data_IF_172860431625
#
_entry.id   IF_172860431625
#
_cell.length_a   1.000
_cell.length_b   1.000
_cell.length_c   1.000
_cell.angle_alpha   90.00
_cell.angle_beta   90.00
_cell.angle_gamma   90.00
#
_symmetry.space_group_name_H-M   'P 1'
#
loop_
_entity.id
_entity.type
_entity.pdbx_description
1 polymer ?
#
# COMPACT_ATOMS: atom_id res chain seq x y z
N UNK A 1 11.69 -11.94 -61.78
CA UNK A 1 11.12 -13.30 -62.55
C UNK A 1 10.43 -13.60 -61.03
N UNK A 2 9.42 -13.89 -61.70
CA UNK A 2 8.70 -15.52 -62.22
C UNK A 2 9.26 -16.43 -61.58
N UNK A 3 8.16 -17.24 -60.83
CA UNK A 3 7.63 -18.26 -61.57
C UNK A 3 6.35 -18.75 -60.07
N UNK A 4 5.10 -19.19 -60.17
CA UNK A 4 4.17 -19.44 -60.15
C UNK A 4 3.95 -21.14 -60.31
N UNK A 5 3.43 -22.11 -59.56
CA UNK A 5 2.59 -23.07 -59.71
C UNK A 5 1.77 -23.44 -58.57
N UNK A 6 0.86 -23.56 -58.21
CA UNK A 6 -0.66 -24.06 -58.96
C UNK A 6 -0.74 -25.41 -59.45
N UNK A 7 -2.19 -25.53 -58.51
CA UNK A 7 -3.01 -27.31 -58.61
C UNK A 7 -2.35 -28.37 -58.40
N UNK A 8 -3.57 -29.06 -57.81
CA UNK A 8 -4.39 -29.84 -58.01
C UNK A 8 -5.79 -30.32 -56.97
N UNK A 9 -7.28 -30.12 -57.48
CA UNK A 9 -8.05 -30.74 -56.89
C UNK A 9 -8.57 -32.65 -57.42
N UNK A 10 -9.13 -32.68 -56.11
CA UNK A 10 -9.40 -34.08 -56.47
C UNK A 10 -10.95 -34.55 -55.59
N UNK A 11 -12.13 -34.25 -56.03
CA UNK A 11 -13.39 -34.62 -55.50
C UNK A 11 -13.72 -36.15 -55.69
N UNK A 12 -14.19 -36.63 -54.59
CA UNK A 12 -14.72 -37.99 -54.77
C UNK A 12 -15.83 -38.37 -53.85
N UNK A 13 -17.30 -37.61 -54.07
CA UNK A 13 -18.39 -38.39 -53.45
C UNK A 13 -18.41 -39.81 -53.07
N UNK A 14 -19.65 -40.37 -52.20
CA UNK A 14 -20.56 -41.55 -52.38
C UNK A 14 -21.09 -40.93 -51.29
N UNK A 15 -22.58 -41.15 -51.25
CA UNK A 15 -23.87 -40.96 -50.93
C UNK A 15 -24.08 -42.77 -49.88
N UNK A 16 -24.24 -42.68 -49.43
CA UNK A 16 -25.42 -44.00 -48.71
C UNK A 16 -26.01 -43.45 -47.50
N UNK A 17 -27.61 -44.07 -47.19
CA UNK A 17 -28.28 -43.62 -46.67
C UNK A 17 -29.03 -43.98 -45.09
N UNK A 18 -29.43 -43.44 -44.51
CA UNK A 18 -30.64 -43.95 -43.68
C UNK A 18 -29.78 -44.46 -42.09
N UNK A 19 -30.85 -43.80 -40.81
CA UNK A 19 -32.35 -43.86 -40.33
C UNK A 19 -32.51 -43.14 -39.56
N UNK A 20 -33.50 -42.45 -39.37
CA UNK A 20 -33.58 -41.10 -38.05
C UNK A 20 -34.02 -42.55 -36.66
N UNK A 21 -33.81 -42.33 -35.61
CA UNK A 21 -34.51 -42.48 -34.71
C UNK A 21 -33.89 -40.96 -33.40
N UNK A 22 -35.59 -40.29 -33.29
CA UNK A 22 -35.58 -39.16 -32.58
C UNK A 22 -35.51 -39.37 -31.51
N UNK A 23 -34.78 -39.06 -30.39
CA UNK A 23 -35.09 -39.53 -29.10
C UNK A 23 -35.00 -37.94 -28.35
N UNK A 24 -36.16 -37.31 -27.24
CA UNK A 24 -36.15 -35.94 -27.11
C UNK A 24 -35.32 -36.14 -25.71
N UNK A 25 -34.24 -35.95 -25.89
CA UNK A 25 -32.93 -35.64 -24.44
C UNK A 25 -33.45 -34.15 -23.93
N UNK A 26 -34.55 -34.25 -22.87
CA UNK A 26 -35.03 -33.11 -22.10
C UNK A 26 -34.01 -32.36 -21.46
N UNK A 27 -32.30 -31.92 -22.36
CA UNK A 27 -32.17 -31.02 -21.38
C UNK A 27 -31.88 -30.15 -20.60
N UNK A 28 -32.38 -30.39 -19.17
CA UNK A 28 -32.18 -29.23 -17.99
C UNK A 28 -30.92 -28.84 -17.93
N UNK A 29 -30.33 -27.55 -18.14
CA UNK A 29 -29.91 -26.92 -18.34
C UNK A 29 -29.65 -26.05 -16.73
N UNK A 30 -28.94 -26.67 -15.88
CA UNK A 30 -29.09 -26.02 -14.56
C UNK A 30 -27.80 -25.08 -14.94
N UNK A 31 -28.36 -23.84 -15.13
CA UNK A 31 -27.21 -22.72 -14.86
C UNK A 31 -27.16 -22.80 -13.50
N UNK A 32 -25.19 -23.25 -12.91
CA UNK A 32 -24.67 -23.42 -12.15
C UNK A 32 -24.28 -21.77 -12.44
N UNK A 33 -24.14 -20.48 -11.95
CA UNK A 33 -23.49 -19.86 -11.49
C UNK A 33 -22.00 -20.41 -10.85
N UNK A 34 -21.00 -20.80 -11.34
CA UNK A 34 -19.69 -21.08 -10.96
C UNK A 34 -19.09 -19.45 -10.74
N UNK A 35 -19.34 -19.25 -9.62
CA UNK A 35 -18.02 -18.03 -9.10
C UNK A 35 -16.92 -18.97 -9.05
N UNK A 36 -16.47 -19.27 -9.89
CA UNK A 36 -15.12 -19.67 -9.66
C UNK A 36 -13.98 -18.25 -9.15
N UNK A 37 -13.98 -18.53 -7.89
CA UNK A 37 -13.02 -17.49 -7.09
C UNK A 37 -12.38 -18.40 -7.31
N UNK A 38 -11.44 -17.70 -8.48
CA UNK A 38 -9.72 -18.57 -8.79
C UNK A 38 -8.91 -18.39 -6.90
N UNK A 39 -8.28 -19.39 -6.66
CA UNK A 39 -8.19 -19.42 -5.83
C UNK A 39 -6.89 -18.42 -5.11
N UNK A 40 -6.43 -17.09 -5.82
CA UNK A 40 -5.25 -16.57 -6.04
C UNK A 40 -5.77 -14.76 -6.22
N UNK A 41 -7.32 -14.76 -6.43
CA UNK A 41 -8.24 -13.44 -6.49
C UNK A 41 -7.77 -12.70 -5.21
N UNK A 42 -7.60 -12.00 -4.77
CA UNK A 42 -7.16 -10.71 -3.55
C UNK A 42 -9.03 -10.88 -3.08
N UNK A 43 -9.20 -10.72 -1.70
CA UNK A 43 -10.41 -9.92 -0.99
C UNK A 43 -10.87 -8.53 -1.51
N UNK A 44 -12.15 -8.22 -2.01
CA UNK A 44 -12.79 -6.85 -2.14
C UNK A 44 -13.41 -6.39 -1.24
N UNK A 45 -12.47 -5.32 -0.18
CA UNK A 45 -13.00 -4.88 1.03
C UNK A 45 -12.91 -3.41 1.09
N UNK A 46 -13.86 -3.15 2.24
CA UNK A 46 -13.91 -1.78 2.11
C UNK A 46 -13.95 -1.03 3.69
N UNK A 47 -13.58 0.20 3.71
CA UNK A 47 -13.63 1.06 5.25
C UNK A 47 -15.41 1.42 5.41
N UNK A 48 -15.22 1.17 6.94
CA UNK A 48 -16.65 1.73 7.32
C UNK A 48 -15.91 3.04 8.06
N UNK A 49 -16.54 4.21 8.17
CA UNK A 49 -16.43 5.52 8.65
C UNK A 49 -16.54 5.62 10.07
N UNK A 50 -15.76 5.37 11.27
CA UNK A 50 -16.46 5.93 12.22
C UNK A 50 -16.31 6.94 12.94
N UNK A 51 -15.38 7.79 12.66
CA UNK A 51 -15.42 8.84 13.14
C UNK A 51 -14.06 9.69 12.43
N UNK A 52 -13.90 11.55 12.65
CA UNK A 52 -12.82 11.95 12.30
C UNK A 52 -12.52 12.64 13.48
N UNK A 53 -11.37 13.04 12.95
CA UNK A 53 -10.39 13.77 13.91
C UNK A 53 -9.69 14.94 13.40
N UNK A 54 -9.01 16.05 14.17
CA UNK A 54 -7.81 16.91 13.59
C UNK A 54 -6.56 16.69 13.47
N UNK A 55 -6.08 16.58 11.98
CA UNK A 55 -4.62 16.48 12.20
C UNK A 55 -4.00 17.53 12.32
N UNK A 56 -2.81 17.90 12.61
CA UNK A 56 -1.67 18.89 12.70
C UNK A 56 -1.76 19.77 11.53
N UNK A 57 -2.07 21.37 11.63
CA UNK A 57 -1.78 21.93 10.84
C UNK A 57 -0.11 21.66 9.58
N UNK A 58 0.04 22.21 8.01
CA UNK A 58 0.61 21.82 7.14
C UNK A 58 0.90 20.67 7.49
N UNK A 59 0.24 19.51 7.60
CA UNK A 59 0.56 18.16 7.15
C UNK A 59 0.81 17.46 5.64
N UNK A 60 2.20 17.63 5.18
CA UNK A 60 2.09 16.93 4.38
C UNK A 60 2.53 15.49 4.74
N UNK A 61 1.57 14.76 4.55
CA UNK A 61 1.95 13.32 5.68
C UNK A 61 2.59 11.98 4.36
N UNK A 62 3.45 11.87 4.75
CA UNK A 62 4.81 10.64 4.26
C UNK A 62 4.29 9.64 5.02
N UNK A 63 4.33 9.67 6.38
CA UNK A 63 4.47 8.06 7.33
C UNK A 63 3.93 8.75 8.26
N UNK A 64 3.29 7.43 8.92
CA UNK A 64 1.61 7.57 10.19
C UNK A 64 1.74 6.36 10.95
N UNK A 65 2.09 6.30 12.41
CA UNK A 65 2.11 5.11 13.16
C UNK A 65 1.17 5.40 14.48
N UNK A 66 0.66 4.52 15.24
CA UNK A 66 0.13 4.68 17.00
C UNK A 66 1.52 4.32 17.32
N UNK A 67 1.86 5.10 18.55
CA UNK A 67 2.81 4.73 19.58
C UNK A 67 1.81 4.20 20.66
N UNK A 68 2.96 3.69 21.46
CA UNK A 68 2.15 2.73 22.61
C UNK A 68 1.21 3.44 23.78
N UNK A 69 1.05 4.76 23.56
CA UNK A 69 0.59 5.24 24.30
C UNK A 69 -1.00 6.11 23.79
N UNK A 70 -1.32 5.30 22.61
CA UNK A 70 -2.49 6.20 21.59
C UNK A 70 -2.06 6.84 21.12
N UNK A 71 -1.03 8.00 21.26
CA UNK A 71 -0.49 8.93 20.38
C UNK A 71 -0.18 8.38 18.76
N UNK A 72 -0.44 9.25 18.04
CA UNK A 72 0.28 9.39 16.41
C UNK A 72 1.74 9.77 16.68
N UNK A 73 2.39 9.33 15.77
CA UNK A 73 3.72 9.64 14.84
C UNK A 73 3.15 9.75 13.70
N UNK A 74 3.79 10.95 13.16
CA UNK A 74 3.71 11.60 11.87
C UNK A 74 4.59 12.33 11.51
N UNK A 75 5.42 11.70 10.16
CA UNK A 75 6.76 12.09 8.76
C UNK A 75 6.13 12.82 8.33
N UNK A 76 6.24 14.06 7.82
CA UNK A 76 5.59 15.01 7.01
C UNK A 76 7.13 15.34 5.72
N UNK A 77 6.89 15.62 4.52
CA UNK A 77 7.32 15.97 3.50
C UNK A 77 7.67 17.60 3.58
N UNK A 78 7.74 18.09 2.17
CA UNK A 78 8.03 19.12 2.25
C UNK A 78 9.08 19.83 2.44
N UNK A 79 10.41 20.52 1.21
CA UNK A 79 11.49 20.81 1.52
C UNK A 79 11.66 22.44 2.09
N UNK A 80 12.14 22.38 3.69
CA UNK A 80 12.19 23.23 4.62
C UNK A 80 11.01 23.31 5.41
N UNK A 81 10.27 22.30 5.19
CA UNK A 81 9.25 22.34 6.17
C UNK A 81 8.76 21.31 6.65
N UNK A 82 9.39 19.82 6.52
CA UNK A 82 9.40 18.84 7.20
C UNK A 82 9.84 18.56 8.69
N UNK A 83 9.04 17.64 8.87
CA UNK A 83 8.97 17.47 10.35
C UNK A 83 9.02 16.13 10.92
N UNK A 84 9.00 15.31 12.10
CA UNK A 84 8.74 14.38 12.99
C UNK A 84 7.81 14.76 14.34
N UNK A 85 6.79 14.67 14.12
CA UNK A 85 5.55 15.20 15.43
C UNK A 85 5.01 13.66 15.48
N UNK A 86 5.09 13.98 17.49
CA UNK A 86 4.07 13.04 17.67
C UNK A 86 2.58 13.72 18.32
N UNK A 87 1.41 13.34 18.22
CA UNK A 87 0.13 14.52 18.20
C UNK A 87 -1.11 13.17 19.08
N UNK A 88 -1.71 14.41 19.83
CA UNK A 88 -2.90 13.24 19.98
C UNK A 88 -4.17 13.47 19.31
N UNK A 89 -4.20 12.24 18.90
CA UNK A 89 -5.60 11.86 17.64
C UNK A 89 -6.99 12.36 17.80
N UNK A 90 -7.24 12.58 19.26
CA UNK A 90 -8.10 13.35 19.92
C UNK A 90 -8.71 14.66 19.66
N UNK A 91 -7.45 15.48 20.12
CA UNK A 91 -7.64 17.07 19.90
C UNK A 91 -6.69 17.37 18.42
N UNK A 92 -5.82 16.91 18.00
CA UNK A 92 -4.80 17.14 17.03
C UNK A 92 -3.36 17.96 17.95
N UNK A 93 -3.22 17.97 19.10
CA UNK A 93 -2.76 19.04 19.60
C UNK A 93 -1.01 18.33 19.70
N UNK A 94 0.27 19.10 19.76
CA UNK A 94 0.97 18.73 18.90
C UNK A 94 1.92 18.18 20.09
N UNK A 95 2.19 17.01 20.94
CA UNK A 95 3.06 17.19 22.23
C UNK A 95 4.54 17.04 22.27
N UNK A 96 4.68 16.96 20.81
CA UNK A 96 6.22 16.66 20.49
C UNK A 96 6.89 17.14 18.76
N UNK A 97 7.60 17.71 18.75
CA UNK A 97 7.69 17.89 17.12
C UNK A 97 9.21 18.24 16.83
N UNK A 98 9.93 17.77 16.31
CA UNK A 98 11.40 17.88 15.24
C UNK A 98 11.31 17.76 14.35
N UNK A 99 12.14 19.41 14.04
CA UNK A 99 11.91 19.84 12.05
C UNK A 99 13.55 19.28 11.84
N UNK A 100 13.28 18.90 10.05
CA UNK A 100 14.65 18.12 9.65
C UNK A 100 15.05 19.30 9.15
N UNK A 101 16.37 19.04 8.52
CA UNK A 101 17.01 19.87 8.01
C UNK A 101 16.75 20.23 6.88
N UNK A 102 16.50 21.85 6.41
CA UNK A 102 16.09 22.30 5.16
C UNK A 102 16.52 21.33 3.94
N UNK A 103 17.46 21.02 3.71
CA UNK A 103 18.05 20.39 2.51
C UNK A 103 17.06 19.15 2.52
N UNK A 104 16.28 18.42 4.02
CA UNK A 104 15.57 17.21 3.63
C UNK A 104 14.33 17.08 3.57
N UNK A 105 14.00 16.06 2.36
CA UNK A 105 12.30 15.97 2.28
C UNK A 105 12.21 14.99 3.11
N UNK A 106 11.60 14.91 4.55
CA UNK A 106 10.77 13.48 5.35
C UNK A 106 10.28 13.15 4.40
N UNK A 107 9.83 11.52 4.77
CA UNK A 107 9.16 10.25 4.41
C UNK A 107 9.22 9.63 4.97
N UNK A 108 8.31 8.33 5.12
CA UNK A 108 7.89 7.41 6.23
C UNK A 108 8.52 7.10 7.11
N UNK A 109 7.85 6.61 8.24
CA UNK A 109 8.21 6.89 9.50
C UNK A 109 8.08 5.35 9.87
N UNK A 110 8.99 4.78 10.92
CA UNK A 110 8.12 3.67 11.75
C UNK A 110 9.06 3.34 13.18
N UNK A 111 8.30 3.16 13.88
CA UNK A 111 9.09 2.67 15.50
C UNK A 111 9.49 0.96 15.37
N UNK A 112 11.06 1.08 16.04
CA UNK A 112 11.66 -0.63 16.46
C UNK A 112 12.00 -0.17 17.43
N UNK A 113 11.47 -1.08 18.42
CA UNK A 113 11.82 -0.92 19.96
C UNK A 113 11.63 0.66 20.35
N UNK A 114 12.55 1.23 21.70
CA UNK A 114 12.61 2.35 21.77
C UNK A 114 12.84 3.60 20.48
N UNK A 115 13.04 3.16 19.60
CA UNK A 115 13.65 4.30 18.28
C UNK A 115 12.29 4.54 17.43
N UNK A 116 12.81 5.26 16.79
CA UNK A 116 12.38 5.49 15.41
C UNK A 116 13.21 5.61 14.32
N UNK A 117 12.38 5.21 13.26
CA UNK A 117 13.22 5.96 12.23
C UNK A 117 12.25 6.43 11.09
N UNK A 118 13.09 7.88 10.39
CA UNK A 118 12.59 8.01 9.66
C UNK A 118 13.02 8.28 7.84
N UNK A 119 12.98 7.97 6.74
CA UNK A 119 13.24 8.17 5.57
C UNK A 119 13.08 9.28 5.01
N UNK A 120 14.06 10.00 4.51
CA UNK A 120 14.52 10.80 2.92
C UNK A 120 14.01 10.58 1.34
N UNK A 121 13.44 11.54 0.75
CA UNK A 121 12.85 11.07 -0.48
C UNK A 121 13.87 10.92 -1.13
N UNK A 122 15.05 12.33 -1.46
CA UNK A 122 16.06 11.80 -2.59
C UNK A 122 17.58 11.67 -2.22
N UNK A 123 17.67 12.10 -0.67
CA UNK A 123 19.17 11.97 -0.36
C UNK A 123 19.46 10.61 0.17
N UNK A 124 18.61 9.55 0.29
CA UNK A 124 18.97 8.25 0.29
C UNK A 124 19.66 8.06 1.95
N UNK A 125 18.72 8.84 3.21
CA UNK A 125 19.52 9.04 4.62
C UNK A 125 18.13 8.73 5.30
N UNK A 126 18.40 7.60 6.31
CA UNK A 126 17.52 6.84 6.99
C UNK A 126 17.80 7.74 8.62
N UNK A 127 16.89 7.99 9.36
CA UNK A 127 17.62 9.29 10.08
C UNK A 127 16.77 8.12 11.37
N UNK A 128 17.43 8.38 12.82
CA UNK A 128 17.23 7.23 13.87
C UNK A 128 16.98 8.00 14.80
N UNK A 129 15.84 8.05 15.51
CA UNK A 129 15.50 8.94 16.89
C UNK A 129 15.79 8.26 18.36
N UNK A 130 15.72 8.40 19.19
CA UNK A 130 15.31 8.11 20.51
C UNK A 130 14.02 8.67 20.62
N UNK A 131 13.05 8.29 21.83
CA UNK A 131 11.26 8.71 22.41
C UNK A 131 11.22 10.20 22.51
N UNK A 132 12.76 10.97 22.85
CA UNK A 132 12.37 12.16 22.43
C UNK A 132 13.10 12.78 21.29
N UNK A 133 12.37 12.46 20.78
CA UNK A 133 13.32 13.10 19.12
C UNK A 133 14.59 13.35 18.80
N UNK A 134 15.76 12.89 19.51
CA UNK A 134 16.76 13.06 19.43
C UNK A 134 17.85 12.24 18.57
N UNK A 135 18.08 12.71 17.27
CA UNK A 135 18.99 11.86 16.15
C UNK A 135 20.17 11.45 16.87
N UNK A 136 19.81 9.68 16.84
CA UNK A 136 21.06 8.67 17.35
C UNK A 136 21.73 8.18 16.58
N UNK A 137 21.58 8.37 15.10
CA UNK A 137 21.82 8.04 14.24
C UNK A 137 21.33 8.21 12.83
N UNK A 138 22.62 7.78 11.81
CA UNK A 138 21.92 8.11 10.35
C UNK A 138 22.53 6.64 9.85
N UNK A 139 21.56 6.26 8.60
CA UNK A 139 22.07 5.23 7.52
C UNK A 139 21.74 5.86 6.43
N UNK A 140 22.42 5.25 4.82
CA UNK A 140 22.18 5.35 3.71
C UNK A 140 21.59 4.04 3.57
N UNK A 141 20.88 4.23 1.95
CA UNK A 141 20.32 3.41 1.11
C UNK A 141 20.46 4.06 0.01
N UNK A 142 20.21 3.26 -1.04
CA UNK A 142 20.32 3.34 -2.60
C UNK A 142 19.10 4.14 -3.42
N UNK A 143 18.65 4.78 -4.01
CA UNK A 143 17.78 5.55 -4.44
C UNK A 143 16.64 5.94 -3.56
N UNK A 144 15.50 6.29 -3.98
CA UNK A 144 14.75 6.79 -3.31
C UNK A 144 13.98 6.19 -1.96
N UNK A 145 13.71 6.49 -0.96
CA UNK A 145 12.95 6.16 0.40
C UNK A 145 10.97 6.57 0.20
N UNK A 146 9.93 6.16 0.32
CA UNK A 146 8.73 6.20 0.28
C UNK A 146 7.74 6.46 1.48
N UNK A 147 7.73 5.40 1.64
CA UNK A 147 6.93 4.29 3.01
C UNK A 147 8.10 3.46 3.79
N UNK A 148 7.97 3.20 5.05
CA UNK A 148 8.68 2.49 5.94
C UNK A 148 7.34 2.05 7.05
N UNK A 149 7.46 0.06 7.20
CA UNK A 149 6.96 -0.18 8.32
C UNK A 149 7.90 -0.89 9.43
N UNK A 150 7.59 -1.61 10.69
CA UNK A 150 8.73 -2.71 10.84
C UNK A 150 7.11 -3.74 10.80
N UNK A 151 8.25 -4.97 10.82
CA UNK A 151 7.68 -6.28 10.72
C UNK A 151 8.81 -6.84 11.54
N UNK A 152 8.50 -7.47 12.64
CA UNK A 152 8.98 -8.37 13.69
C UNK A 152 10.77 -7.48 13.89
N UNK A 153 11.27 -8.91 13.40
CA UNK A 153 12.88 -8.54 13.12
C UNK A 153 13.56 -7.68 12.27
N UNK A 154 12.81 -6.98 11.01
CA UNK A 154 12.94 -6.13 9.86
C UNK A 154 12.10 -4.98 10.21
N UNK A 155 12.76 -4.12 9.11
CA UNK A 155 11.79 -3.06 8.68
C UNK A 155 11.10 -2.94 7.03
N UNK A 156 10.62 -2.80 6.53
CA UNK A 156 9.59 -3.26 5.35
C UNK A 156 9.52 -1.41 4.64
N UNK A 157 10.50 -1.43 3.15
CA UNK A 157 10.34 0.01 3.10
C UNK A 157 10.08 0.22 1.17
N UNK A 158 9.59 0.99 0.96
CA UNK A 158 9.14 1.17 -0.56
C UNK A 158 9.73 2.38 -0.71
N UNK A 159 9.75 2.73 -2.17
CA UNK A 159 10.77 3.38 -2.45
C UNK A 159 10.15 3.70 -3.94
N UNK A 160 8.54 4.05 -4.40
CA UNK A 160 7.92 4.26 -5.22
C UNK A 160 7.71 3.24 -6.83
N UNK A 161 8.11 1.98 -6.38
CA UNK A 161 8.65 0.52 -7.40
C UNK A 161 7.53 -0.20 -7.26
N UNK A 162 7.49 -1.19 -7.76
CA UNK A 162 6.80 -2.57 -7.24
C UNK A 162 7.48 -3.17 -6.36
N UNK A 163 8.38 -2.77 -5.52
CA UNK A 163 9.67 -3.90 -4.60
C UNK A 163 9.17 -3.28 -3.22
N UNK A 164 8.95 -4.48 -2.44
CA UNK A 164 9.35 -3.67 -1.06
C UNK A 164 10.94 -4.37 -0.71
N UNK A 165 11.43 -3.74 0.36
CA UNK A 165 12.71 -3.82 0.58
C UNK A 165 12.71 -4.01 2.18
N UNK A 166 14.01 -5.65 2.60
CA UNK A 166 13.68 -5.54 3.66
C UNK A 166 14.81 -5.32 4.52
N UNK A 167 15.27 -4.20 5.26
CA UNK A 167 15.62 -4.04 5.91
C UNK A 167 16.12 -4.28 7.01
N UNK A 168 17.43 -4.41 7.68
CA UNK A 168 17.91 -4.61 8.96
C UNK A 168 17.42 -3.29 9.59
N UNK A 169 16.88 -3.57 11.41
CA UNK A 169 16.27 -2.73 11.54
C UNK A 169 17.49 -1.65 12.72
N UNK A 170 18.76 -2.82 12.99
CA UNK A 170 19.63 -1.42 14.02
C UNK A 170 20.86 -0.87 12.75
N UNK A 171 20.97 -1.37 11.33
CA UNK A 171 21.89 -1.25 10.38
C UNK A 171 21.31 -0.45 9.47
N UNK A 172 19.94 -0.14 9.23
CA UNK A 172 19.19 -0.51 8.12
C UNK A 172 20.13 -0.77 6.47
N UNK A 173 20.78 -1.79 6.55
CA UNK A 173 21.53 -2.29 5.69
C UNK A 173 20.20 -3.18 4.52
N UNK A 174 20.21 -3.66 3.55
CA UNK A 174 18.90 -4.33 3.15
C UNK A 174 19.82 -5.51 2.90
N UNK A 175 18.97 -6.04 3.15
CA UNK A 175 18.65 -8.03 3.43
C UNK A 175 17.89 -8.77 2.03
N UNK A 176 17.01 -8.02 1.42
CA UNK A 176 16.47 -8.69 0.21
C UNK A 176 15.41 -8.07 -0.32
N UNK A 177 14.76 -8.03 -1.27
CA UNK A 177 13.79 -7.70 -1.99
C UNK A 177 12.38 -8.35 -1.87
N UNK A 178 11.40 -8.06 -2.54
CA UNK A 178 9.92 -8.78 -2.91
C UNK A 178 9.52 -7.53 -3.72
N UNK A 179 9.47 -8.69 -4.75
CA UNK A 179 8.34 -7.87 -5.94
C UNK A 179 6.70 -7.83 -5.81
N UNK A 180 6.13 -6.61 -5.79
CA UNK A 180 4.62 -6.93 -5.36
C UNK A 180 3.63 -7.09 -6.56
N UNK A 181 2.96 -7.97 -6.63
CA UNK A 181 2.28 -8.37 -7.44
C UNK A 181 0.32 -8.31 -7.07
N UNK A 182 -0.06 -8.04 -7.73
CA UNK A 182 -2.02 -8.28 -7.69
C UNK A 182 -2.22 -8.81 -9.11
N UNK A 183 -2.66 -10.10 -9.05
CA UNK A 183 -3.01 -10.87 -9.55
C UNK A 183 -1.62 -11.32 -10.48
N UNK A 184 -0.65 -11.42 -10.10
CA UNK A 184 0.61 -11.59 -11.47
C UNK A 184 1.02 -10.65 -11.99
N UNK A 185 1.10 -9.26 -12.17
CA UNK A 185 0.83 -8.21 -12.63
C UNK A 185 1.72 -7.00 -11.28
N UNK A 186 2.65 -6.59 -11.71
CA UNK A 186 3.21 -5.35 -10.88
C UNK A 186 2.24 -4.61 -10.13
N UNK A 187 2.81 -4.19 -8.98
CA UNK A 187 2.13 -2.60 -8.64
C UNK A 187 3.12 -1.87 -8.30
N UNK A 188 3.20 -1.12 -8.90
CA UNK A 188 4.13 0.44 -8.62
C UNK A 188 3.88 1.21 -7.62
N UNK A 189 4.05 2.23 -7.57
CA UNK A 189 4.12 3.66 -6.89
C UNK A 189 3.22 2.89 -5.22
N UNK A 190 3.95 1.96 -5.24
CA UNK A 190 4.32 1.98 -3.61
C UNK A 190 4.61 2.61 -2.75
N UNK A 191 3.89 3.43 -1.66
CA UNK A 191 4.11 4.52 -0.79
C UNK A 191 4.06 4.45 0.64
N UNK A 192 3.49 5.22 1.34
CA UNK A 192 3.29 4.82 2.47
C UNK A 192 2.76 3.69 3.22
N UNK A 193 3.52 3.19 4.11
CA UNK A 193 3.17 1.29 4.45
C UNK A 193 3.06 1.47 6.34
N UNK A 194 2.02 0.48 6.67
CA UNK A 194 1.78 0.15 8.10
C UNK A 194 2.16 -1.57 8.00
N UNK A 195 2.49 -2.21 8.81
CA UNK A 195 2.55 -3.38 9.40
C UNK A 195 2.04 -3.80 10.52
N UNK A 196 0.84 -4.71 9.47
CA UNK A 196 -0.28 -5.46 11.30
C UNK A 196 0.09 -6.88 11.25
N UNK A 197 -0.02 -7.86 12.12
CA UNK A 197 0.05 -9.00 12.23
C UNK A 197 0.87 -9.70 11.49
N UNK A 198 1.89 -9.26 10.37
CA UNK A 198 2.86 -9.93 9.60
C UNK A 198 2.55 -9.53 8.24
N UNK A 199 1.62 -8.95 7.84
CA UNK A 199 1.41 -8.30 6.57
C UNK A 199 1.25 -6.83 6.63
N UNK A 200 1.52 -6.46 5.15
CA UNK A 200 1.81 -5.07 4.88
C UNK A 200 0.32 -4.17 3.98
N UNK A 201 0.14 -3.15 4.99
CA UNK A 201 -0.80 -2.35 4.00
C UNK A 201 0.18 -1.60 3.72
N UNK A 202 -0.46 -1.05 2.32
CA UNK A 202 0.43 -0.04 0.96
C UNK A 202 -0.75 0.51 0.86
N UNK A 203 -0.78 2.11 0.89
CA UNK A 203 -1.03 3.02 0.18
C UNK A 203 -0.20 3.39 -1.10
N UNK A 204 -0.63 3.28 -2.51
CA UNK A 204 0.01 3.41 -3.73
C UNK A 204 -0.71 4.89 -4.31
N UNK A 205 0.78 5.33 -4.43
CA UNK A 205 0.02 6.89 -5.22
C UNK A 205 -0.74 7.18 -6.16
N UNK A 206 -1.83 7.93 -5.88
CA UNK A 206 -2.51 8.01 -7.11
C UNK A 206 -3.60 6.83 -6.92
N UNK A 207 -3.33 5.97 -6.35
CA UNK A 207 -4.84 5.00 -6.28
C UNK A 207 -5.76 5.33 -4.92
N UNK A 208 -7.49 5.23 -4.52
CA UNK A 208 -7.88 5.67 -3.60
C UNK A 208 -7.63 4.17 -2.54
N UNK A 209 -7.57 3.07 -3.20
CA UNK A 209 -7.67 1.60 -2.37
C UNK A 209 -6.03 1.71 -1.83
N UNK A 210 -6.48 0.57 -0.28
CA UNK A 210 -5.31 0.49 0.17
C UNK A 210 -4.87 -1.32 0.17
N UNK A 211 -3.82 -1.71 -0.47
CA UNK A 211 -3.11 -2.90 -1.03
C UNK A 211 -2.24 -3.90 0.97
N UNK A 212 -3.33 -4.87 1.12
CA UNK A 212 -2.80 -5.76 1.84
C UNK A 212 -2.27 -6.71 1.06
N UNK A 213 -0.59 -6.67 1.45
CA UNK A 213 0.19 -7.29 0.75
C UNK A 213 1.06 -8.66 1.75
N UNK A 214 1.16 -10.05 1.58
CA UNK A 214 2.16 -10.36 1.89
C UNK A 214 3.84 -10.25 1.87
N UNK A 215 4.12 -9.91 2.97
CA UNK A 215 5.79 -9.37 2.41
C UNK A 215 6.64 -10.37 2.06
N UNK A 216 6.63 -11.77 2.55
CA UNK A 216 7.30 -12.58 2.12
C UNK A 216 7.20 -12.65 0.64
N UNK A 217 5.99 -12.94 -0.01
CA UNK A 217 5.46 -13.36 -1.31
C UNK A 217 5.35 -12.33 -2.33
N UNK A 218 4.90 -11.05 -1.50
CA UNK A 218 4.44 -10.03 -2.52
C UNK A 218 3.41 -9.89 -3.28
N UNK A 219 2.75 -10.32 -2.60
CA UNK A 219 1.31 -11.44 -3.19
C UNK A 219 0.22 -9.92 -2.81
N UNK A 220 -0.48 -9.27 -3.38
CA UNK A 220 -1.92 -8.66 -2.81
C UNK A 220 -2.97 -9.66 -2.54
N UNK A 221 -3.33 -9.70 -1.05
CA UNK A 221 -4.29 -10.53 -0.65
C UNK A 221 -5.04 -10.11 -0.42
N UNK A 222 -5.79 -8.35 -0.33
CA UNK A 222 -6.99 -8.06 -0.24
C UNK A 222 -6.46 -6.50 -0.90
N UNK A 223 -7.30 -5.97 -1.69
CA UNK A 223 -7.62 -4.33 -2.03
C UNK A 223 -8.89 -4.14 -0.97
N UNK A 224 -9.06 -2.78 -0.84
CA UNK A 224 -9.32 -2.54 0.67
C UNK A 224 -9.89 -0.91 -0.26
N UNK A 225 -11.28 -0.85 -0.61
CA UNK A 225 -11.76 0.65 -1.11
C UNK A 225 -11.62 1.55 -0.25
N UNK A 226 -11.46 2.74 0.00
CA UNK A 226 -11.53 4.28 0.72
C UNK A 226 -13.04 4.99 0.44
N UNK A 227 -13.63 4.20 -0.48
CA UNK A 227 -14.67 5.60 -1.43
C UNK A 227 -15.90 5.69 -0.12
N UNK A 228 -15.70 5.57 0.68
CA UNK A 228 -16.53 5.63 2.19
C UNK A 228 -16.45 7.11 2.48
N UNK A 229 -14.95 7.60 2.44
CA UNK A 229 -13.99 9.18 2.94
C UNK A 229 -14.30 9.98 1.87
N UNK A 230 -15.26 10.82 2.43
CA UNK A 230 -15.60 11.99 1.68
C UNK A 230 -13.99 13.17 1.66
N UNK A 231 -13.78 12.84 0.05
CA UNK A 231 -12.07 13.66 -0.11
C UNK A 231 -12.75 14.90 -1.47
N UNK A 232 -13.87 14.69 -1.74
CA UNK A 232 -14.21 16.52 -2.16
C UNK A 232 -13.73 17.52 -1.95
N UNK A 233 -12.96 18.35 -0.92
CA UNK A 233 -12.78 19.06 -0.34
C UNK A 233 -11.32 19.17 -0.81
N UNK A 234 -10.63 18.08 -1.13
CA UNK A 234 -9.19 17.85 -1.58
C UNK A 234 -8.82 17.69 -3.04
N UNK A 235 -8.64 19.07 -3.63
CA UNK A 235 -8.68 19.11 -5.26
C UNK A 235 -7.12 19.07 -5.57
N UNK A 236 -6.34 19.32 -5.01
CA UNK A 236 -5.31 19.29 -5.66
C UNK A 236 -4.78 17.97 -5.94
N UNK A 237 -4.22 17.97 -6.61
CA UNK A 237 -4.03 16.58 -7.62
C UNK A 237 -2.87 15.69 -6.72
N UNK A 238 -1.64 16.40 -6.11
CA UNK A 238 -1.38 16.02 -4.77
C UNK A 238 -1.56 16.10 -3.24
N UNK A 239 -3.17 15.92 -3.56
CA UNK A 239 -3.92 15.94 -2.35
C UNK A 239 -4.49 14.42 -1.92
N UNK A 240 -3.38 13.55 -2.00
CA UNK A 240 -3.97 11.84 -2.20
C UNK A 240 -3.76 11.57 -0.66
N UNK A 241 -4.55 10.50 -0.99
CA UNK A 241 -4.59 9.25 0.20
C UNK A 241 -3.18 8.85 0.74
N UNK A 242 -3.03 9.01 1.57
CA UNK A 242 -1.82 8.74 2.17
C UNK A 242 -1.24 8.52 3.83
N UNK A 243 -0.93 7.88 4.52
CA UNK A 243 -0.93 7.37 5.69
C UNK A 243 -1.58 6.28 6.36
N UNK A 244 -1.30 5.60 6.43
CA UNK A 244 -2.05 4.60 7.56
C UNK A 244 -1.84 4.10 8.63
N UNK A 245 -2.59 4.42 10.30
CA UNK A 245 -1.84 3.48 11.47
C UNK A 245 -2.73 3.08 11.83
N UNK A 246 -2.67 1.70 12.17
CA UNK A 246 -3.34 0.41 12.82
C UNK A 246 -3.17 0.96 14.20
N UNK A 247 -4.30 0.94 14.79
CA UNK A 247 -5.30 1.00 16.29
C UNK A 247 -5.12 -0.15 17.07
N UNK A 248 -3.87 -0.44 17.90
CA UNK A 248 -3.32 -1.75 18.02
C UNK A 248 -4.27 -2.24 18.94
N UNK A 249 -4.60 -3.78 18.77
CA UNK A 249 -5.45 -4.25 19.31
C UNK A 249 -6.82 -4.18 18.94
N UNK A 250 -7.51 -3.56 18.05
CA UNK A 250 -8.51 -3.63 17.11
C UNK A 250 -8.41 -3.67 15.70
N UNK A 251 -9.44 -4.14 15.31
CA UNK A 251 -9.57 -3.78 13.69
C UNK A 251 -10.12 -2.44 12.86
N UNK A 252 -9.37 -1.43 13.61
CA UNK A 252 -9.60 0.61 13.06
C UNK A 252 -8.13 0.44 12.81
N UNK A 253 -8.45 1.23 12.12
CA UNK A 253 -7.60 2.60 11.85
C UNK A 253 -7.20 3.63 11.82
N UNK A 254 -6.48 4.77 11.36
CA UNK A 254 -6.54 5.74 11.21
C UNK A 254 -5.60 6.00 9.88
N UNK A 255 -6.77 7.00 8.82
CA UNK A 255 -5.88 7.34 7.25
C UNK A 255 -6.29 8.64 7.49
N UNK A 256 -5.70 8.86 6.73
CA UNK A 256 -4.92 10.67 6.28
C UNK A 256 -4.82 10.70 4.50
N UNK A 257 -4.23 11.68 4.23
CA UNK A 257 -3.58 12.16 3.19
C UNK A 257 -2.94 13.24 3.36
N UNK A 258 -1.98 13.66 1.94
CA UNK A 258 -1.47 15.21 1.92
C UNK A 258 -2.15 16.13 1.92
N UNK A 259 -1.53 16.82 3.00
CA UNK A 259 -2.04 18.21 2.93
C UNK A 259 -3.63 18.05 3.36
N UNK A 260 -4.16 16.95 3.85
CA UNK A 260 -5.29 16.83 4.38
C UNK A 260 -5.12 17.86 5.68
N UNK A 261 -6.34 17.74 6.43
CA UNK A 261 -6.79 18.56 7.66
C UNK A 261 -7.46 17.57 8.81
N UNK A 262 -7.86 16.54 8.21
CA UNK A 262 -8.29 15.51 8.93
C UNK A 262 -7.87 14.01 8.76
N UNK A 263 -8.10 13.61 9.75
CA UNK A 263 -7.92 11.83 10.27
C UNK A 263 -9.06 11.37 10.28
N UNK A 264 -9.65 10.33 9.66
CA UNK A 264 -10.74 8.96 9.37
C UNK A 264 -9.84 8.03 10.23
N UNK A 265 -10.97 7.47 11.30
CA UNK A 265 -10.92 6.18 12.32
C UNK A 265 -12.10 5.84 11.31
N UNK A 266 -11.19 4.64 10.73
CA UNK A 266 -12.35 3.62 10.16
C UNK A 266 -12.27 1.78 10.83
N UNK A 267 -13.02 1.41 9.93
CA UNK A 267 -12.96 -0.09 10.35
C UNK A 267 -13.38 -0.82 8.80
N UNK A 268 -11.90 -1.67 8.39
CA UNK A 268 -11.97 -2.71 7.44
C UNK A 268 -13.13 -3.57 7.47
N UNK A 269 -14.12 -3.69 6.43
CA UNK A 269 -15.07 -5.24 6.56
C UNK A 269 -15.42 -5.50 4.86
#
# INVERSE_FOLDING_TARGET
>A
MMARRQWYIWCMSFLRRAALIAVPCCALTACSSDNSDSPNSPEHLSVEVLDTAPLPENSFTQGLEEDSEGNLLLGTGQWGESRLIRFSPETGEILQEHALDDSLFGEGITRYNDSIWQLTWKRGQALRYDSNFQRTKSATYAGEGWGLCANQDELIMSDGTSTLRHMDPETFAERSTTEVTLEGSPVEDLNELECVDGDVYANVWGSEDIYRIVPSSGEVTAVISTDAIDKSKYTDPDDVLNGIAHIKGTDEFWLTGKRWDELYRVRVK
#
